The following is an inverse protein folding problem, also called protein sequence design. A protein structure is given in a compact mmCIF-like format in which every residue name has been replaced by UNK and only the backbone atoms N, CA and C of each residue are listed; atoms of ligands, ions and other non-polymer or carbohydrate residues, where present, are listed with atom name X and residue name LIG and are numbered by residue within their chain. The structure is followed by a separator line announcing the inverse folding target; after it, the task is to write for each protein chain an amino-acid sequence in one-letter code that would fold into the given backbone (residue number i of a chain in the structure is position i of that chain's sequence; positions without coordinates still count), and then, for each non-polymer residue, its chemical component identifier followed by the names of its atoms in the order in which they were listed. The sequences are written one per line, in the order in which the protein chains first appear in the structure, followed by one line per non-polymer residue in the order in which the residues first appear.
data_IF_727604651075
#
_entry.id   IF_727604651075
#
_cell.length_a   1.000
_cell.length_b   1.000
_cell.length_c   1.000
_cell.angle_alpha   90.00
_cell.angle_beta   90.00
_cell.angle_gamma   90.00
#
_symmetry.space_group_name_H-M   'P 1'
#
loop_
_entity.id
_entity.type
_entity.pdbx_description
1 polymer ?
#
# COMPACT_ATOMS: atom_id res chain seq x y z
N UNK A 1 -14.47 -36.31 21.46
CA UNK A 1 -13.24 -37.16 21.92
C UNK A 1 -13.61 -38.80 22.82
N UNK A 2 -13.16 -39.36 22.51
CA UNK A 2 -13.03 -40.68 23.38
C UNK A 2 -12.58 -40.15 24.61
N UNK A 3 -13.48 -40.43 26.22
CA UNK A 3 -12.77 -40.13 26.61
C UNK A 3 -12.02 -41.40 28.05
N UNK A 4 -11.30 -40.55 28.79
CA UNK A 4 -9.73 -41.37 29.64
C UNK A 4 -10.04 -42.31 30.65
N UNK A 5 -10.50 -43.30 29.94
CA UNK A 5 -10.79 -44.20 31.48
C UNK A 5 -10.12 -44.25 32.57
N UNK A 6 -10.80 -44.35 33.93
CA UNK A 6 -10.15 -44.54 34.67
C UNK A 6 -9.79 -45.79 35.63
N UNK A 7 -11.03 -47.03 34.52
CA UNK A 7 -11.15 -48.55 35.13
C UNK A 7 -10.18 -49.02 33.89
N UNK A 8 -9.47 -50.59 34.47
CA UNK A 8 -9.28 -51.44 33.39
C UNK A 8 -10.40 -52.33 32.98
N UNK A 9 -10.61 -52.64 31.80
CA UNK A 9 -11.39 -53.72 31.11
C UNK A 9 -10.74 -54.55 30.20
N UNK A 10 -10.66 -55.59 30.25
CA UNK A 10 -10.12 -56.61 29.36
C UNK A 10 -10.94 -57.36 28.59
N UNK A 11 -10.56 -57.94 27.21
CA UNK A 11 -11.39 -58.80 26.92
C UNK A 11 -12.26 -59.94 27.76
N UNK A 12 -13.27 -60.24 27.38
CA UNK A 12 -13.60 -61.96 28.17
C UNK A 12 -13.11 -63.08 27.66
N UNK A 13 -12.15 -64.44 28.45
CA UNK A 13 -11.58 -65.23 27.54
C UNK A 13 -13.02 -66.01 27.03
N UNK A 14 -14.72 -66.29 26.99
CA UNK A 14 -15.41 -66.71 26.91
C UNK A 14 -16.18 -65.97 25.18
N UNK A 15 -16.01 -64.53 25.83
CA UNK A 15 -16.66 -63.83 24.23
C UNK A 15 -15.70 -62.54 24.34
N UNK A 16 -14.79 -62.53 22.85
CA UNK A 16 -13.85 -61.18 22.49
C UNK A 16 -14.68 -60.12 22.83
N UNK A 17 -16.15 -60.18 22.11
CA UNK A 17 -17.05 -58.74 22.34
C UNK A 17 -17.23 -57.94 23.32
N UNK A 18 -17.00 -59.01 24.61
CA UNK A 18 -17.55 -58.43 26.13
C UNK A 18 -16.26 -58.14 26.71
N UNK A 19 -16.55 -56.88 27.63
CA UNK A 19 -15.12 -56.77 28.24
C UNK A 19 -15.68 -56.69 30.08
N UNK A 20 -14.65 -57.56 30.89
CA UNK A 20 -14.68 -57.37 32.18
C UNK A 20 -13.76 -56.40 32.88
N UNK A 21 -14.24 -56.04 33.71
CA UNK A 21 -13.75 -55.72 34.49
C UNK A 21 -12.59 -56.23 35.38
N UNK A 22 -11.18 -55.32 35.35
CA UNK A 22 -9.93 -55.85 35.02
C UNK A 22 -9.16 -54.66 36.62
N UNK A 23 -9.87 -54.56 37.13
CA UNK A 23 -9.15 -53.08 38.26
C UNK A 23 -9.28 -51.69 37.64
N UNK A 24 -8.42 -51.09 38.73
CA UNK A 24 -8.35 -49.35 38.07
C UNK A 24 -7.03 -48.96 37.93
N UNK A 25 -6.78 -48.32 37.39
CA UNK A 25 -5.60 -47.42 36.38
C UNK A 25 -4.92 -46.59 37.67
N UNK A 26 -3.69 -46.79 37.40
CA UNK A 26 -2.50 -46.41 38.30
C UNK A 26 -2.86 -44.63 38.10
N UNK A 27 -2.76 -43.74 39.08
CA UNK A 27 -3.11 -42.43 38.99
C UNK A 27 -1.83 -41.37 37.79
N UNK A 28 -0.56 -42.52 37.68
CA UNK A 28 0.24 -42.06 37.43
C UNK A 28 0.24 -42.21 35.30
N UNK A 29 -0.40 -43.31 35.30
CA UNK A 29 -0.80 -43.56 33.97
C UNK A 29 -2.04 -42.85 33.17
N UNK A 30 -3.33 -42.16 34.58
CA UNK A 30 -4.25 -41.61 33.84
C UNK A 30 -3.50 -40.10 33.55
N UNK A 31 -2.49 -39.71 34.64
CA UNK A 31 -2.12 -38.40 34.56
C UNK A 31 -0.78 -38.29 33.01
N UNK A 32 -0.13 -39.27 32.85
CA UNK A 32 0.77 -38.98 31.80
C UNK A 32 -0.31 -39.25 30.52
N UNK A 33 -1.26 -39.96 30.89
CA UNK A 33 -2.07 -40.13 29.15
C UNK A 33 -2.86 -38.31 28.96
N UNK A 34 -3.53 -37.77 30.37
CA UNK A 34 -3.56 -36.54 30.08
C UNK A 34 -3.01 -35.56 29.89
N UNK A 35 -1.61 -35.53 30.61
CA UNK A 35 -0.76 -34.73 29.98
C UNK A 35 -0.37 -34.64 28.32
N UNK A 36 0.15 -36.27 28.38
CA UNK A 36 -0.04 -35.99 26.43
C UNK A 36 -0.80 -35.56 25.70
N UNK A 37 -2.37 -36.17 26.06
CA UNK A 37 -3.24 -35.47 25.39
C UNK A 37 -3.33 -33.28 25.44
N UNK A 38 -2.96 -33.59 26.23
CA UNK A 38 -3.22 -31.61 26.65
C UNK A 38 -1.52 -30.98 25.64
N UNK A 39 -0.57 -31.80 25.88
CA UNK A 39 0.46 -31.29 25.08
C UNK A 39 -0.12 -31.66 23.35
N UNK A 40 -0.35 -32.19 23.04
CA UNK A 40 -0.85 -32.81 21.36
C UNK A 40 -2.00 -31.52 20.97
N UNK A 41 -2.39 -31.07 21.97
CA UNK A 41 -3.96 -29.97 21.74
C UNK A 41 -2.67 -28.62 21.83
N UNK A 42 -1.73 -28.47 22.05
CA UNK A 42 -1.42 -26.90 23.00
C UNK A 42 -1.87 -26.61 23.94
N UNK A 43 -2.41 -27.17 24.70
CA UNK A 43 -3.24 -26.85 26.05
C UNK A 43 -2.24 -27.72 27.28
N UNK A 44 -0.98 -27.98 27.20
CA UNK A 44 -0.13 -28.30 28.40
C UNK A 44 -0.20 -26.45 28.91
N UNK A 45 -0.18 -26.37 30.35
CA UNK A 45 0.64 -25.04 30.79
C UNK A 45 1.33 -24.83 30.73
N UNK A 46 2.26 -23.79 30.69
CA UNK A 46 3.54 -23.63 29.70
C UNK A 46 4.75 -23.20 31.29
N UNK A 47 3.94 -23.13 31.97
CA UNK A 47 5.60 -22.76 33.47
C UNK A 47 5.62 -24.59 34.17
N UNK A 48 4.39 -24.89 34.38
CA UNK A 48 4.57 -26.81 35.00
C UNK A 48 3.08 -26.92 34.60
N UNK A 49 3.13 -28.57 34.81
CA UNK A 49 1.57 -29.58 34.64
C UNK A 49 2.28 -30.53 35.77
N UNK A 50 2.08 -30.70 37.29
CA UNK A 50 2.80 -32.02 38.06
C UNK A 50 1.82 -32.76 38.79
N UNK A 51 1.75 -34.05 38.88
CA UNK A 51 1.34 -34.98 39.21
C UNK A 51 1.35 -34.54 41.06
N UNK A 52 0.25 -34.29 41.63
CA UNK A 52 0.29 -34.42 43.16
C UNK A 52 1.14 -35.90 43.93
N UNK A 53 2.02 -35.73 45.01
CA UNK A 53 2.77 -36.57 45.18
C UNK A 53 2.10 -37.33 46.02
N UNK A 54 0.77 -37.03 46.85
CA UNK A 54 -0.02 -38.59 47.07
C UNK A 54 -0.24 -39.53 46.53
N UNK A 55 -0.21 -39.27 44.85
CA UNK A 55 -0.31 -39.81 43.88
C UNK A 55 0.89 -40.82 43.32
N UNK A 56 2.02 -40.69 43.40
CA UNK A 56 3.20 -41.39 43.43
C UNK A 56 3.27 -42.62 43.83
N UNK A 57 4.22 -43.43 42.94
CA UNK A 57 4.47 -44.84 43.63
C UNK A 57 3.24 -45.83 43.35
N UNK A 58 2.55 -45.41 42.23
CA UNK A 58 1.78 -46.66 42.00
C UNK A 58 -0.01 -47.01 42.21
N UNK A 59 -0.36 -46.11 43.17
CA UNK A 59 -1.24 -45.37 43.88
C UNK A 59 -2.72 -45.68 42.52
N UNK A 60 -3.37 -46.52 42.80
CA UNK A 60 -4.76 -46.58 42.28
C UNK A 60 -5.58 -45.62 42.26
N UNK A 61 -5.80 -45.43 41.09
CA UNK A 61 -7.50 -44.15 40.77
C UNK A 61 -8.37 -44.51 42.20
N UNK A 62 -8.96 -44.30 42.91
CA UNK A 62 -10.42 -45.03 43.55
C UNK A 62 -11.41 -45.40 42.46
N UNK A 63 -12.40 -46.36 42.87
CA UNK A 63 -13.30 -46.69 41.79
C UNK A 63 -14.71 -45.18 41.85
N UNK A 64 -15.28 -45.59 41.20
CA UNK A 64 -16.21 -44.56 40.83
C UNK A 64 -15.72 -43.03 41.35
N UNK A 65 -14.34 -42.60 41.14
CA UNK A 65 -14.03 -41.45 41.34
C UNK A 65 -14.26 -40.70 39.87
N UNK A 66 -14.72 -39.23 40.41
CA UNK A 66 -14.88 -38.48 39.51
C UNK A 66 -13.42 -36.74 39.03
N UNK A 67 -13.39 -36.40 37.80
CA UNK A 67 -12.47 -35.25 38.06
C UNK A 67 -12.86 -34.09 38.12
N UNK A 68 -12.81 -32.70 38.38
CA UNK A 68 -13.17 -31.84 38.19
C UNK A 68 -11.93 -30.66 38.57
N UNK A 69 -11.93 -29.58 37.69
CA UNK A 69 -10.58 -28.49 37.69
C UNK A 69 -11.45 -27.18 38.57
N UNK A 70 -10.39 -26.75 38.85
CA UNK A 70 -10.67 -25.34 39.71
C UNK A 70 -9.56 -24.17 39.31
N UNK A 71 -9.82 -23.41 38.50
CA UNK A 71 -8.73 -22.16 37.97
C UNK A 71 -9.14 -20.75 38.60
N UNK A 72 -8.07 -20.52 39.12
CA UNK A 72 -8.22 -19.13 39.77
C UNK A 72 -6.69 -18.45 39.80
N UNK A 73 -6.74 -17.26 40.17
CA UNK A 73 -5.99 -16.03 40.68
C UNK A 73 -4.77 -16.67 41.76
N UNK A 74 -3.79 -17.37 42.24
CA UNK A 74 -2.96 -17.88 43.19
C UNK A 74 -2.43 -15.95 43.86
N UNK A 75 -2.56 -15.76 45.18
CA UNK A 75 -1.69 -14.43 45.44
C UNK A 75 -0.24 -14.34 45.28
N UNK A 76 0.22 -15.81 45.83
CA UNK A 76 1.85 -15.32 44.92
C UNK A 76 1.95 -16.40 43.97
N UNK A 77 1.12 -17.37 43.29
CA UNK A 77 1.05 -18.31 42.72
C UNK A 77 0.66 -18.34 41.77
N UNK A 78 0.54 -17.31 40.82
CA UNK A 78 0.01 -16.60 40.03
C UNK A 78 -1.25 -17.08 39.13
N UNK A 79 -1.01 -17.62 37.96
CA UNK A 79 -2.62 -18.03 37.56
C UNK A 79 -2.38 -19.25 37.41
N UNK A 80 -3.24 -20.31 37.81
CA UNK A 80 -3.19 -21.70 37.76
C UNK A 80 -4.63 -22.92 37.46
N UNK A 81 -4.23 -23.95 37.70
CA UNK A 81 -5.45 -24.42 37.63
C UNK A 81 -5.30 -26.01 38.21
N UNK A 82 -5.99 -26.10 39.33
CA UNK A 82 -6.12 -27.47 40.39
C UNK A 82 -7.28 -28.36 39.30
N UNK A 83 -6.59 -29.45 40.17
CA UNK A 83 -7.40 -30.86 39.76
C UNK A 83 -7.74 -31.61 40.68
N UNK A 84 -8.82 -32.28 41.13
CA UNK A 84 -9.31 -32.85 42.06
C UNK A 84 -10.55 -34.25 41.89
N UNK A 85 -9.67 -35.05 42.56
CA UNK A 85 -10.42 -36.56 42.21
C UNK A 85 -11.44 -36.39 43.25
N UNK A 86 -12.89 -36.39 43.24
CA UNK A 86 -13.90 -36.63 43.96
C UNK A 86 -14.73 -38.24 44.07
N UNK A 87 -14.55 -38.87 45.15
CA UNK A 87 -15.31 -40.34 45.26
C UNK A 87 -15.99 -40.28 46.82
N UNK A 88 -17.32 -41.08 46.68
CA UNK A 88 -17.68 -41.35 48.01
C UNK A 88 -16.92 -42.72 48.78
N UNK A 89 -16.54 -42.29 49.66
CA UNK A 89 -15.99 -43.49 51.04
C UNK A 89 -17.13 -43.54 52.29
N UNK A 90 -17.53 -45.14 52.38
CA UNK A 90 -18.58 -45.29 53.59
C UNK A 90 -19.86 -43.90 53.64
N UNK A 91 -20.32 -43.54 52.55
CA UNK A 91 -21.54 -42.48 52.20
C UNK A 91 -20.90 -41.08 52.07
N UNK A 92 -19.94 -40.99 52.11
CA UNK A 92 -19.22 -39.37 52.54
C UNK A 92 -18.23 -39.20 51.48
N UNK A 93 -18.23 -37.71 50.40
CA UNK A 93 -17.82 -37.73 49.87
C UNK A 93 -16.20 -37.36 50.15
N UNK A 94 -15.38 -38.09 49.30
CA UNK A 94 -13.61 -37.64 49.83
C UNK A 94 -13.47 -36.70 48.41
N UNK A 95 -12.77 -35.76 49.13
CA UNK A 95 -12.47 -34.78 47.91
C UNK A 95 -10.02 -34.91 48.02
N UNK A 96 -9.60 -35.20 47.14
CA UNK A 96 -8.25 -35.01 46.86
C UNK A 96 -8.02 -34.20 45.67
N UNK A 97 -6.62 -33.59 45.79
CA UNK A 97 -5.72 -33.06 45.13
C UNK A 97 -4.69 -33.87 44.15
N UNK A 98 -4.86 -33.95 42.56
CA UNK A 98 -4.88 -34.78 41.79
C UNK A 98 -3.25 -34.47 41.38
N UNK A 99 -3.44 -33.15 40.49
CA UNK A 99 -2.71 -32.59 40.11
C UNK A 99 -2.46 -30.99 39.81
N UNK A 100 -1.64 -30.42 39.61
CA UNK A 100 -1.97 -28.56 39.53
C UNK A 100 -1.09 -28.39 38.24
N UNK A 101 -1.42 -27.35 37.01
CA UNK A 101 -0.89 -26.77 36.13
C UNK A 101 -0.70 -25.20 36.32
N UNK A 102 0.05 -24.46 35.84
CA UNK A 102 0.37 -23.00 36.14
C UNK A 102 0.65 -22.82 34.77
N UNK A 103 0.70 -21.34 34.77
CA UNK A 103 0.80 -20.74 33.55
C UNK A 103 2.07 -19.37 33.87
N UNK A 104 3.06 -18.88 32.77
CA UNK A 104 4.27 -18.36 33.37
C UNK A 104 3.18 -16.73 33.18
N UNK A 105 2.40 -16.88 32.15
CA UNK A 105 1.34 -15.62 32.29
C UNK A 105 0.72 -14.73 33.68
N UNK A 106 0.53 -13.68 33.95
CA UNK A 106 -0.48 -13.15 35.09
C UNK A 106 -1.45 -12.48 34.14
N UNK A 107 -1.72 -12.06 32.91
CA UNK A 107 -2.95 -11.17 31.91
C UNK A 107 -4.61 -12.15 31.57
N UNK A 108 -5.20 -10.78 32.00
CA UNK A 108 -6.57 -11.73 31.53
C UNK A 108 -6.69 -13.08 30.51
N UNK A 109 -6.12 -12.72 29.41
CA UNK A 109 -5.84 -13.65 28.23
C UNK A 109 -4.58 -15.42 28.97
N UNK A 110 -4.24 -14.98 29.92
CA UNK A 110 -4.16 -16.24 30.21
C UNK A 110 -4.73 -16.71 30.93
N UNK A 111 -5.74 -16.17 32.12
CA UNK A 111 -6.58 -16.79 32.46
C UNK A 111 -7.80 -17.02 31.67
N UNK A 112 -8.11 -16.68 31.07
CA UNK A 112 -9.14 -17.05 29.79
C UNK A 112 -8.14 -18.61 28.67
N UNK A 113 -7.43 -18.46 28.51
CA UNK A 113 -6.83 -19.89 27.99
C UNK A 113 -6.21 -21.00 29.51
N UNK A 114 -6.08 -20.64 30.65
CA UNK A 114 -6.33 -21.47 31.55
C UNK A 114 -7.53 -21.93 31.82
N UNK A 115 -8.54 -21.25 31.55
CA UNK A 115 -10.39 -21.93 31.62
C UNK A 115 -10.45 -22.52 30.51
N UNK A 116 -9.57 -22.47 29.64
CA UNK A 116 -9.87 -23.49 27.86
C UNK A 116 -9.11 -24.88 28.42
N UNK A 117 -7.85 -24.18 29.24
CA UNK A 117 -7.10 -25.95 29.67
C UNK A 117 -8.07 -26.75 30.60
N UNK A 118 -8.76 -25.92 31.53
CA UNK A 118 -9.32 -26.62 32.43
C UNK A 118 -10.54 -27.08 31.90
N UNK A 119 -11.77 -26.72 30.94
CA UNK A 119 -12.61 -26.82 29.80
C UNK A 119 -11.77 -28.37 29.12
N UNK A 120 -10.83 -27.90 28.82
CA UNK A 120 -10.49 -29.72 27.74
C UNK A 120 -9.80 -30.67 29.04
N UNK A 121 -9.30 -30.14 29.92
CA UNK A 121 -9.22 -31.34 30.96
C UNK A 121 -10.99 -32.21 31.25
N UNK A 122 -11.75 -31.45 31.51
CA UNK A 122 -12.98 -31.83 32.44
C UNK A 122 -13.73 -32.67 30.66
N UNK A 123 -13.26 -31.93 29.68
CA UNK A 123 -13.79 -33.10 28.46
C UNK A 123 -13.24 -34.25 28.12
N UNK A 124 -11.66 -34.01 28.29
CA UNK A 124 -11.22 -35.30 28.40
C UNK A 124 -11.86 -36.73 29.06
N UNK A 125 -12.33 -36.48 30.69
CA UNK A 125 -12.90 -37.28 31.47
C UNK A 125 -14.73 -37.36 31.30
N UNK A 126 -15.23 -36.40 30.80
CA UNK A 126 -16.59 -36.52 30.43
C UNK A 126 -17.07 -36.46 28.96
N UNK A 127 -16.00 -36.26 28.30
CA UNK A 127 -16.54 -36.14 26.78
C UNK A 127 -17.06 -35.26 26.47
N UNK A 128 -17.17 -34.82 25.14
CA UNK A 128 -18.18 -33.50 24.23
C UNK A 128 -19.42 -33.24 25.15
N UNK A 129 -20.26 -33.80 25.84
CA UNK A 129 -21.38 -33.97 26.11
C UNK A 129 -21.63 -34.33 27.43
N UNK A 130 -22.54 -33.25 27.95
CA UNK A 130 -22.98 -33.30 29.48
C UNK A 130 -23.76 -34.51 29.80
N UNK A 131 -23.79 -35.92 30.97
CA UNK A 131 -24.42 -36.62 30.94
C UNK A 131 -25.77 -36.24 31.25
N UNK A 132 -26.31 -35.47 30.77
CA UNK A 132 -28.16 -35.50 31.26
C UNK A 132 -29.03 -35.68 29.70
N UNK A 133 -28.74 -37.04 29.84
CA UNK A 133 -29.47 -37.14 27.99
C UNK A 133 -31.03 -37.77 28.57
N UNK A 134 -31.94 -36.53 29.51
CA UNK A 134 -33.37 -36.74 29.54
C UNK A 134 -34.37 -35.94 27.98
N UNK A 135 -33.71 -35.55 27.32
CA UNK A 135 -34.18 -35.42 25.97
C UNK A 135 -33.15 -35.03 24.83
N UNK A 136 -32.49 -36.24 24.69
CA UNK A 136 -32.18 -36.27 23.20
C UNK A 136 -33.01 -36.81 22.15
N UNK A 137 -34.66 -36.03 21.56
CA UNK A 137 -35.13 -36.49 20.16
C UNK A 137 -34.19 -37.18 19.43
N UNK A 138 -34.92 -38.35 18.71
CA UNK A 138 -34.30 -39.41 17.69
C UNK A 138 -34.31 -38.39 16.05
N UNK A 139 -33.35 -38.52 15.28
CA UNK A 139 -33.31 -38.11 14.28
C UNK A 139 -32.23 -36.68 14.03
N UNK A 140 -32.12 -35.80 15.56
CA UNK A 140 -31.35 -34.50 15.07
C UNK A 140 -30.05 -34.70 14.97
N UNK A 141 -29.17 -34.19 13.63
CA UNK A 141 -27.80 -34.46 13.56
C UNK A 141 -27.40 -32.95 14.31
N UNK A 142 -26.37 -33.44 15.02
CA UNK A 142 -25.67 -31.85 15.83
C UNK A 142 -25.40 -31.03 14.92
N UNK A 143 -26.10 -29.74 14.62
CA UNK A 143 -25.30 -28.62 14.14
C UNK A 143 -23.73 -28.25 14.65
N UNK A 144 -22.81 -27.85 13.56
CA UNK A 144 -21.27 -27.85 14.16
C UNK A 144 -21.47 -26.72 15.05
N UNK A 145 -20.45 -27.20 16.08
CA UNK A 145 -20.67 -26.09 17.62
C UNK A 145 -19.07 -25.37 17.06
N UNK A 146 -19.85 -24.09 17.38
CA UNK A 146 -19.02 -22.95 17.11
C UNK A 146 -17.84 -23.24 17.76
N UNK A 147 -16.31 -22.86 17.27
CA UNK A 147 -15.40 -23.36 17.38
C UNK A 147 -14.29 -22.01 18.36
N UNK A 148 -13.91 -22.35 19.59
CA UNK A 148 -13.27 -20.86 20.46
C UNK A 148 -12.12 -21.24 20.20
N UNK A 149 -11.03 -20.29 19.62
CA UNK A 149 -10.01 -20.59 19.67
C UNK A 149 -9.09 -19.43 20.19
N UNK A 150 -8.43 -19.54 21.12
CA UNK A 150 -7.71 -18.52 21.63
C UNK A 150 -6.29 -18.68 21.68
N UNK A 151 -5.58 -17.77 19.91
CA UNK A 151 -4.61 -17.70 20.15
C UNK A 151 -3.56 -16.47 20.70
N UNK A 152 -2.64 -17.03 21.26
CA UNK A 152 -1.53 -16.28 21.55
C UNK A 152 -0.77 -15.42 20.66
N UNK A 153 -0.09 -13.92 20.91
CA UNK A 153 0.28 -12.99 19.63
C UNK A 153 1.07 -13.67 18.58
N UNK A 154 1.71 -15.08 19.03
CA UNK A 154 3.25 -15.65 17.93
C UNK A 154 1.58 -16.23 17.14
N UNK A 155 1.05 -16.90 17.75
CA UNK A 155 0.38 -18.30 17.19
C UNK A 155 -0.88 -17.00 16.06
N UNK A 156 -1.25 -16.34 16.50
CA UNK A 156 -2.01 -15.07 15.73
C UNK A 156 -1.40 -14.49 14.65
N UNK A 157 0.37 -14.31 14.52
CA UNK A 157 1.34 -14.16 13.49
C UNK A 157 1.02 -14.89 12.57
N UNK A 158 1.45 -15.85 13.27
CA UNK A 158 1.64 -17.10 12.34
C UNK A 158 0.33 -17.85 11.24
N UNK A 159 -0.64 -17.43 12.24
CA UNK A 159 -1.86 -17.64 11.07
C UNK A 159 -2.01 -16.33 10.14
N UNK A 160 -2.23 -15.50 10.67
CA UNK A 160 -2.31 -14.21 9.70
C UNK A 160 -1.22 -14.41 8.19
N UNK A 161 0.32 -14.79 8.45
CA UNK A 161 1.07 -14.77 7.60
C UNK A 161 0.44 -16.22 6.94
N UNK A 162 0.11 -17.43 7.45
CA UNK A 162 -0.44 -18.41 6.53
C UNK A 162 -1.20 -18.22 5.70
N UNK A 163 -2.40 -17.13 6.07
CA UNK A 163 -3.41 -16.63 5.59
C UNK A 163 -2.88 -15.54 4.10
N UNK A 164 -2.12 -14.65 4.66
CA UNK A 164 -1.23 -13.75 3.77
C UNK A 164 -0.79 -14.54 2.50
N UNK A 165 0.04 -15.73 2.73
CA UNK A 165 0.72 -16.74 1.92
C UNK A 165 -0.25 -17.37 1.36
N UNK A 166 -1.50 -17.47 1.63
CA UNK A 166 -2.31 -18.62 0.90
C UNK A 166 -3.11 -17.70 0.13
N UNK A 167 -3.40 -16.81 -0.03
CA UNK A 167 -4.49 -15.49 -1.05
C UNK A 167 -3.05 -15.31 -1.94
N UNK A 168 -1.59 -15.05 -1.50
CA UNK A 168 -0.39 -14.85 -2.82
C UNK A 168 -0.71 -15.81 -3.45
N UNK A 169 -0.54 -17.20 -2.75
CA UNK A 169 -0.49 -18.37 -3.32
C UNK A 169 -2.21 -18.23 -4.66
N UNK A 170 -2.68 -18.33 -4.39
CA UNK A 170 -4.10 -18.33 -4.98
C UNK A 170 -4.56 -17.17 -6.10
N UNK A 171 -4.06 -16.05 -5.79
CA UNK A 171 -4.01 -14.83 -6.99
C UNK A 171 -3.15 -14.94 -7.89
N UNK A 172 -1.77 -15.72 -7.56
CA UNK A 172 -0.90 -16.39 -8.62
C UNK A 172 -1.52 -17.52 -9.38
N UNK A 173 -1.76 -18.40 -8.75
CA UNK A 173 -2.87 -19.47 -9.20
C UNK A 173 -4.25 -18.79 -9.70
N UNK A 174 -4.47 -18.01 -9.50
CA UNK A 174 -6.03 -17.37 -10.34
C UNK A 174 -5.43 -16.84 -11.47
N UNK A 175 -4.15 -16.09 -10.95
CA UNK A 175 -3.35 -15.19 -12.81
C UNK A 175 -3.21 -16.22 -13.97
N UNK A 176 -2.45 -17.49 -13.52
CA UNK A 176 -2.14 -18.15 -14.10
C UNK A 176 -3.24 -19.33 -14.77
N UNK A 177 -4.61 -19.11 -14.32
CA UNK A 177 -5.77 -20.27 -14.70
C UNK A 177 -6.45 -18.51 -15.31
N UNK A 178 -6.71 -17.87 -15.52
CA UNK A 178 -7.11 -16.59 -16.37
C UNK A 178 -6.29 -16.86 -17.53
N UNK A 179 -4.84 -16.63 -17.55
CA UNK A 179 -3.76 -16.92 -18.45
C UNK A 179 -4.20 -17.85 -19.28
N UNK A 180 -4.52 -19.24 -18.50
CA UNK A 180 -4.71 -20.07 -19.41
C UNK A 180 -6.40 -19.90 -20.25
N UNK A 181 -7.33 -19.40 -19.47
CA UNK A 181 -8.58 -20.04 -19.67
C UNK A 181 -8.80 -18.74 -20.84
N UNK A 182 -7.84 -16.96 -21.17
CA UNK A 182 -7.56 -16.43 -21.76
C UNK A 182 -6.82 -16.91 -23.23
N UNK A 183 -6.08 -17.95 -23.00
CA UNK A 183 -5.68 -18.80 -24.27
C UNK A 183 -6.50 -19.83 -25.02
N UNK A 184 -7.48 -20.44 -24.53
CA UNK A 184 -8.56 -21.24 -24.77
C UNK A 184 -9.38 -20.76 -25.41
N UNK A 185 -9.81 -19.66 -25.06
CA UNK A 185 -11.08 -18.67 -25.39
C UNK A 185 -11.05 -17.95 -26.28
N UNK A 186 -9.80 -16.99 -26.13
CA UNK A 186 -9.74 -16.30 -27.06
C UNK A 186 -10.01 -14.63 -26.16
N UNK A 187 -10.79 -14.67 -25.24
CA UNK A 187 -10.96 -13.55 -23.71
C UNK A 187 -11.61 -14.19 -23.11
N UNK A 188 -11.60 -13.15 -21.71
CA UNK A 188 -12.52 -13.56 -20.29
C UNK A 188 -13.93 -13.77 -20.78
N UNK A 189 -14.34 -12.78 -21.50
CA UNK A 189 -15.66 -12.65 -21.90
C UNK A 189 -16.07 -13.73 -22.70
N UNK A 190 -15.78 -14.35 -23.42
CA UNK A 190 -15.97 -15.36 -24.27
C UNK A 190 -15.77 -16.83 -23.59
N UNK A 191 -15.04 -17.05 -22.61
CA UNK A 191 -15.48 -17.83 -21.42
C UNK A 191 -16.21 -17.95 -20.69
N UNK A 192 -16.65 -16.55 -20.33
CA UNK A 192 -17.79 -16.08 -19.45
C UNK A 192 -19.33 -15.94 -20.03
N UNK A 193 -19.40 -16.07 -21.40
CA UNK A 193 -20.26 -16.27 -21.93
C UNK A 193 -20.79 -17.71 -22.17
N UNK A 194 -19.79 -18.64 -22.65
CA UNK A 194 -19.69 -19.96 -22.67
C UNK A 194 -20.40 -20.68 -21.19
N UNK A 195 -20.02 -20.61 -19.98
CA UNK A 195 -20.14 -21.24 -18.95
C UNK A 195 -21.05 -20.98 -18.15
N UNK A 196 -22.30 -20.20 -18.45
CA UNK A 196 -22.87 -20.28 -18.17
C UNK A 196 -23.09 -19.39 -16.08
N UNK A 197 -24.05 -18.32 -16.10
CA UNK A 197 -24.89 -18.18 -14.87
C UNK A 197 -24.92 -19.01 -13.46
N UNK A 198 -23.92 -19.16 -12.75
CA UNK A 198 -24.15 -19.25 -11.20
C UNK A 198 -22.84 -18.90 -11.00
N UNK A 199 -22.39 -17.82 -9.70
CA UNK A 199 -23.56 -16.86 -9.13
C UNK A 199 -22.31 -15.75 -8.83
N UNK A 200 -21.72 -15.07 -9.77
CA UNK A 200 -21.39 -13.73 -8.97
C UNK A 200 -21.87 -13.38 -11.38
N UNK A 201 -23.08 -12.01 -11.05
CA UNK A 201 -23.60 -11.79 -12.03
C UNK A 201 -22.50 -10.29 -12.33
N UNK A 202 -21.59 -10.32 -12.80
CA UNK A 202 -20.67 -9.32 -13.32
C UNK A 202 -21.94 -7.87 -13.73
N UNK A 203 -21.31 -6.72 -13.25
CA UNK A 203 -22.51 -6.05 -13.33
C UNK A 203 -22.09 -5.22 -15.12
N UNK A 204 -22.47 -4.65 -15.18
CA UNK A 204 -22.44 -3.81 -16.94
C UNK A 204 -20.81 -3.05 -16.98
N UNK A 205 -20.78 -2.47 -15.57
CA UNK A 205 -19.53 -1.92 -15.28
C UNK A 205 -18.48 -3.04 -15.41
N UNK A 206 -18.05 -4.01 -14.91
CA UNK A 206 -17.92 -5.25 -14.77
C UNK A 206 -16.97 -5.64 -16.20
N UNK A 207 -17.96 -5.95 -16.96
CA UNK A 207 -17.99 -6.26 -18.35
C UNK A 207 -17.61 -5.42 -19.17
N UNK A 208 -17.86 -3.46 -19.08
CA UNK A 208 -17.45 -2.99 -19.77
C UNK A 208 -15.67 -2.84 -19.65
N UNK A 209 -14.86 -2.72 -18.42
CA UNK A 209 -13.47 -3.14 -18.10
C UNK A 209 -13.60 -4.25 -18.88
N UNK A 210 -13.58 -5.39 -18.46
CA UNK A 210 -13.41 -6.58 -19.49
C UNK A 210 -13.28 -6.75 -20.86
N UNK A 211 -14.07 -6.09 -21.39
CA UNK A 211 -14.26 -5.53 -22.75
C UNK A 211 -13.26 -4.31 -23.13
N UNK A 212 -12.83 -3.65 -22.29
CA UNK A 212 -11.56 -2.64 -22.55
C UNK A 212 -10.60 -3.35 -22.66
N UNK A 213 -10.06 -4.63 -21.53
CA UNK A 213 -9.31 -5.01 -21.64
C UNK A 213 -9.01 -6.59 -22.81
N UNK A 214 -9.98 -7.03 -22.84
CA UNK A 214 -10.06 -7.67 -24.13
C UNK A 214 -9.85 -7.16 -25.50
N UNK A 215 -10.46 -6.06 -25.74
CA UNK A 215 -10.20 -5.27 -27.18
C UNK A 215 -12.00 -5.92 -27.97
N UNK A 216 -12.64 -5.75 -27.28
CA UNK A 216 -13.81 -5.97 -27.94
C UNK A 216 -14.34 -4.76 -27.81
N UNK A 217 -14.57 -3.78 -28.72
CA UNK A 217 -14.75 -2.53 -29.00
C UNK A 217 -16.23 -2.74 -29.29
N UNK A 218 -16.83 -3.80 -29.67
CA UNK A 218 -18.65 -3.58 -30.32
C UNK A 218 -18.77 -3.93 -29.01
N UNK A 219 -18.58 -5.08 -27.94
CA UNK A 219 -18.93 -5.43 -26.67
C UNK A 219 -19.19 -4.08 -25.87
N UNK A 220 -17.98 -3.55 -25.74
CA UNK A 220 -17.39 -2.20 -25.25
C UNK A 220 -18.45 -0.95 -25.35
N UNK A 221 -19.01 -0.73 -26.32
CA UNK A 221 -19.78 0.37 -27.09
C UNK A 221 -21.10 -0.01 -27.26
N UNK A 222 -21.63 -1.87 -26.32
CA UNK A 222 -22.68 -1.69 -26.09
C UNK A 222 -23.55 -2.02 -24.71
N UNK A 223 -21.91 -1.69 -23.47
CA UNK A 223 -22.14 -1.85 -22.74
C UNK A 223 -21.85 -0.15 -22.03
N UNK A 224 -20.99 0.60 -22.27
CA UNK A 224 -20.78 1.61 -21.71
C UNK A 224 -21.98 2.86 -21.68
N UNK A 225 -23.18 2.99 -22.60
CA UNK A 225 -24.11 3.57 -21.99
C UNK A 225 -24.93 3.33 -21.08
N UNK A 226 -25.19 1.89 -20.39
CA UNK A 226 -25.34 1.56 -19.23
C UNK A 226 -25.41 1.89 -18.12
N UNK A 227 -23.76 2.21 -17.70
CA UNK A 227 -23.03 2.87 -16.95
C UNK A 227 -22.46 4.42 -16.45
N UNK A 228 -23.16 5.24 -17.00
CA UNK A 228 -22.99 6.52 -17.67
C UNK A 228 -22.08 7.42 -16.08
N UNK A 229 -22.62 6.58 -14.76
CA UNK A 229 -22.23 6.82 -13.14
C UNK A 229 -20.72 6.37 -13.54
N UNK A 230 -19.89 5.84 -14.55
CA UNK A 230 -18.68 5.27 -14.01
C UNK A 230 -17.88 5.47 -15.67
N UNK A 231 -18.32 6.46 -16.07
CA UNK A 231 -17.37 7.78 -17.45
C UNK A 231 -16.26 7.86 -16.96
N UNK A 232 -15.73 8.48 -15.67
CA UNK A 232 -14.30 8.52 -15.53
C UNK A 232 -13.67 7.90 -15.13
N UNK A 233 -14.26 6.34 -14.51
CA UNK A 233 -13.20 5.20 -14.03
C UNK A 233 -13.21 4.73 -15.78
N UNK A 234 -13.83 4.53 -16.69
CA UNK A 234 -14.27 3.77 -18.25
C UNK A 234 -13.16 4.53 -19.02
N UNK A 235 -12.86 5.94 -18.83
CA UNK A 235 -11.87 6.79 -19.38
C UNK A 235 -10.62 5.97 -19.42
N UNK A 236 -10.76 6.15 -17.84
CA UNK A 236 -9.45 6.24 -17.30
C UNK A 236 -8.55 4.47 -17.84
N UNK A 237 -9.26 3.76 -17.55
CA UNK A 237 -9.18 1.87 -18.25
C UNK A 237 -9.29 2.13 -19.65
N UNK A 238 -10.01 2.65 -20.69
CA UNK A 238 -9.71 2.66 -22.18
C UNK A 238 -8.28 3.28 -22.53
N UNK A 239 -8.11 4.86 -22.12
CA UNK A 239 -7.03 5.30 -22.08
C UNK A 239 -5.70 4.99 -21.83
N UNK A 240 -5.39 4.07 -20.77
CA UNK A 240 -4.45 2.91 -20.45
C UNK A 240 -4.46 1.80 -21.21
N UNK A 241 -5.15 1.30 -22.48
CA UNK A 241 -5.49 0.23 -23.45
C UNK A 241 -4.35 0.70 -24.35
N UNK A 242 -3.45 -0.01 -25.07
CA UNK A 242 -2.50 0.16 -26.00
C UNK A 242 -2.84 -0.06 -27.21
N UNK A 243 -2.66 0.81 -28.61
CA UNK A 243 -3.46 0.73 -30.13
C UNK A 243 -4.52 1.00 -30.08
N UNK A 244 -4.85 0.49 -31.24
CA UNK A 244 -6.00 1.76 -32.04
C UNK A 244 -7.30 1.42 -31.60
N UNK A 245 -7.54 0.50 -31.18
CA UNK A 245 -8.77 -0.10 -29.96
C UNK A 245 -8.86 0.68 -29.27
N UNK A 246 -7.37 0.74 -28.25
CA UNK A 246 -7.83 1.83 -27.29
C UNK A 246 -8.06 3.22 -27.26
N UNK A 247 -7.55 3.66 -28.32
CA UNK A 247 -7.96 5.28 -29.02
C UNK A 247 -9.27 4.83 -29.53
N UNK A 248 -9.82 4.01 -29.96
CA UNK A 248 -11.20 3.77 -30.49
C UNK A 248 -12.38 4.03 -29.37
N UNK A 249 -12.03 3.44 -28.17
CA UNK A 249 -12.75 3.66 -26.73
C UNK A 249 -12.66 4.50 -26.34
N UNK A 250 -11.32 5.24 -26.20
CA UNK A 250 -11.56 6.72 -25.46
C UNK A 250 -12.54 7.36 -26.92
N UNK A 251 -12.47 7.94 -27.63
CA UNK A 251 -12.85 8.69 -28.62
C UNK A 251 -14.52 8.54 -28.90
N UNK A 252 -15.40 7.16 -28.65
CA UNK A 252 -16.45 6.95 -28.27
C UNK A 252 -16.75 7.08 -26.87
N UNK A 253 -16.00 6.99 -25.89
CA UNK A 253 -16.75 7.76 -24.31
C UNK A 253 -16.51 9.49 -24.65
N UNK A 254 -15.61 9.80 -25.42
CA UNK A 254 -15.55 11.53 -25.47
C UNK A 254 -16.53 11.72 -26.76
N UNK A 255 -17.27 10.99 -27.33
CA UNK A 255 -17.97 11.34 -28.13
C UNK A 255 -19.97 10.94 -27.65
N UNK A 256 -19.84 9.97 -26.45
CA UNK A 256 -20.86 10.21 -25.82
C UNK A 256 -21.54 10.71 -24.45
N UNK A 257 -20.21 10.86 -23.57
CA UNK A 257 -20.83 11.66 -22.96
C UNK A 257 -20.56 13.39 -22.45
N UNK A 258 -20.96 13.96 -21.97
CA UNK A 258 -20.79 15.54 -21.78
C UNK A 258 -19.24 16.08 -21.45
N UNK A 259 -19.18 15.91 -20.06
CA UNK A 259 -18.14 15.96 -18.89
C UNK A 259 -17.50 14.77 -18.41
N UNK A 260 -16.47 14.84 -17.91
CA UNK A 260 -15.62 14.51 -17.14
C UNK A 260 -14.95 14.91 -16.05
N UNK A 261 -14.53 14.52 -14.57
CA UNK A 261 -13.90 15.20 -13.72
C UNK A 261 -12.34 15.99 -14.32
N UNK A 262 -11.85 16.57 -13.81
CA UNK A 262 -10.66 17.38 -14.48
C UNK A 262 -9.37 16.10 -13.74
N UNK A 263 -9.42 15.80 -12.54
CA UNK A 263 -9.08 14.06 -12.03
C UNK A 263 -8.76 13.18 -12.92
N UNK A 264 -10.12 13.00 -13.24
CA UNK A 264 -10.35 11.31 -14.01
C UNK A 264 -9.44 12.06 -15.19
N UNK A 265 -10.09 13.45 -16.21
CA UNK A 265 -9.81 13.09 -17.38
C UNK A 265 -7.70 13.49 -17.15
N UNK A 266 -6.96 14.15 -16.61
CA UNK A 266 -5.80 14.05 -16.25
C UNK A 266 -5.04 12.48 -15.81
N UNK A 267 -6.05 11.84 -15.32
CA UNK A 267 -5.51 10.74 -14.92
C UNK A 267 -5.33 9.92 -15.87
N UNK A 268 -6.57 9.93 -16.96
CA UNK A 268 -6.51 9.21 -18.30
C UNK A 268 -5.82 9.73 -19.57
N UNK A 269 -5.26 10.56 -19.57
CA UNK A 269 -4.51 11.27 -20.01
C UNK A 269 -2.76 10.71 -19.96
N UNK A 270 -2.55 10.77 -18.43
CA UNK A 270 -1.67 10.18 -18.04
C UNK A 270 -1.12 8.21 -18.24
N UNK A 271 -2.29 7.47 -18.05
CA UNK A 271 -2.31 6.54 -18.54
C UNK A 271 -2.27 5.95 -20.21
N UNK A 272 -2.50 7.31 -21.13
CA UNK A 272 -2.72 7.46 -22.59
C UNK A 272 -1.13 7.27 -22.91
N UNK A 273 -0.19 8.58 -22.09
CA UNK A 273 1.10 8.83 -21.94
C UNK A 273 1.99 7.02 -22.13
N UNK A 274 1.59 6.68 -21.01
CA UNK A 274 2.21 5.42 -20.71
C UNK A 274 1.67 4.11 -21.80
N UNK A 275 1.11 4.13 -22.56
CA UNK A 275 0.71 3.60 -23.91
C UNK A 275 1.85 3.85 -24.86
N UNK A 276 2.32 5.07 -25.02
CA UNK A 276 3.34 5.47 -25.87
C UNK A 276 2.66 6.24 -27.26
N UNK A 277 1.47 6.22 -27.33
CA UNK A 277 0.94 6.89 -28.15
C UNK A 277 0.34 8.45 -28.07
N UNK A 278 1.44 9.11 -29.08
CA UNK A 278 1.47 10.48 -28.99
C UNK A 278 0.12 10.77 -29.60
N UNK A 279 -0.32 10.31 -30.75
CA UNK A 279 -1.70 11.45 -31.49
C UNK A 279 -2.40 10.99 -30.33
N UNK A 280 -2.81 9.97 -29.99
CA UNK A 280 -3.91 9.61 -28.42
C UNK A 280 -4.32 10.95 -27.45
N UNK A 281 -2.59 11.00 -27.37
CA UNK A 281 -2.20 11.59 -25.88
C UNK A 281 -2.91 13.73 -26.06
N UNK A 282 -2.35 14.02 -27.83
CA UNK A 282 -2.37 14.90 -27.98
C UNK A 282 -3.87 15.08 -28.65
N UNK A 283 -4.65 14.67 -29.20
CA UNK A 283 -6.26 14.69 -29.32
C UNK A 283 -6.90 14.55 -27.91
N UNK A 284 -6.74 14.22 -26.70
CA UNK A 284 -7.41 14.60 -25.44
C UNK A 284 -6.86 15.49 -25.07
N UNK A 285 -5.41 16.18 -25.48
CA UNK A 285 -5.11 17.23 -24.55
C UNK A 285 -6.31 18.65 -25.28
N UNK A 286 -6.00 18.34 -26.94
CA UNK A 286 -6.73 19.30 -27.79
C UNK A 286 -8.38 19.70 -27.70
N UNK A 287 -8.72 18.22 -27.00
CA UNK A 287 -10.20 18.26 -26.59
C UNK A 287 -10.38 18.60 -25.46
N UNK A 288 -9.37 18.70 -24.29
CA UNK A 288 -9.46 19.19 -23.03
C UNK A 288 -11.02 19.85 -22.67
N UNK A 289 -10.88 21.03 -22.73
CA UNK A 289 -11.54 22.24 -22.72
C UNK A 289 -12.93 22.01 -23.18
N UNK A 290 -13.01 20.95 -24.35
CA UNK A 290 -14.63 20.78 -24.54
C UNK A 290 -15.27 19.66 -23.58
N UNK A 291 -14.32 18.92 -22.84
CA UNK A 291 -14.79 17.80 -22.25
C UNK A 291 -14.78 17.26 -20.64
N UNK A 292 -14.20 18.34 -20.29
CA UNK A 292 -14.10 19.16 -18.69
C UNK A 292 -15.20 19.70 -18.07
N UNK A 293 -15.63 19.01 -17.17
CA UNK A 293 -16.92 19.58 -16.29
C UNK A 293 -16.47 21.08 -15.80
N UNK A 294 -15.26 21.62 -15.56
CA UNK A 294 -14.73 23.02 -15.39
C UNK A 294 -13.13 23.23 -15.62
N UNK A 295 -13.01 24.67 -16.28
CA UNK A 295 -11.56 24.54 -16.89
C UNK A 295 -10.36 24.36 -15.75
N UNK A 296 -9.62 23.80 -16.68
CA UNK A 296 -7.92 22.93 -15.86
C UNK A 296 -6.68 23.80 -16.36
N UNK A 297 -6.11 24.68 -16.57
CA UNK A 297 -5.04 25.40 -17.65
C UNK A 297 -4.06 24.36 -17.23
N UNK A 298 -3.49 24.05 -15.87
CA UNK A 298 -2.25 23.32 -15.70
C UNK A 298 -2.68 22.11 -16.37
N UNK A 299 -3.36 21.39 -16.94
CA UNK A 299 -3.59 19.89 -17.24
C UNK A 299 -2.45 19.61 -18.42
N UNK A 300 -2.37 20.83 -19.43
CA UNK A 300 -1.44 20.44 -20.33
C UNK A 300 0.16 20.34 -19.71
N UNK A 301 0.06 20.94 -19.21
CA UNK A 301 1.70 20.75 -18.81
C UNK A 301 2.05 19.76 -17.52
N UNK A 302 1.15 19.04 -17.22
CA UNK A 302 0.87 18.21 -16.01
C UNK A 302 1.41 16.96 -16.90
N UNK A 303 0.56 16.56 -18.08
CA UNK A 303 0.81 15.56 -19.01
C UNK A 303 1.98 15.58 -19.73
N UNK A 304 2.88 16.42 -19.68
CA UNK A 304 3.75 17.00 -20.32
C UNK A 304 4.95 16.43 -19.33
N UNK A 305 5.05 16.85 -18.11
CA UNK A 305 5.93 16.50 -16.92
C UNK A 305 5.94 15.18 -16.78
N UNK A 306 4.55 14.27 -16.40
CA UNK A 306 4.18 12.70 -16.58
C UNK A 306 5.29 12.00 -17.67
N UNK A 307 4.79 12.55 -18.75
CA UNK A 307 5.74 12.14 -19.98
C UNK A 307 7.27 12.19 -19.61
N UNK A 308 7.89 12.98 -19.67
CA UNK A 308 9.11 13.37 -18.75
C UNK A 308 9.60 12.43 -17.91
N UNK A 309 8.87 12.03 -17.10
CA UNK A 309 8.79 11.50 -15.59
C UNK A 309 9.22 9.71 -15.86
N UNK A 310 8.94 9.51 -16.99
CA UNK A 310 8.14 7.87 -17.70
C UNK A 310 9.00 7.50 -19.06
N UNK A 311 10.17 8.67 -19.06
CA UNK A 311 10.94 8.42 -20.06
C UNK A 311 10.12 8.42 -21.74
N UNK A 312 9.11 9.07 -22.00
CA UNK A 312 8.25 9.59 -23.12
C UNK A 312 8.65 10.53 -23.83
N UNK A 313 9.84 11.10 -24.00
CA UNK A 313 9.98 12.38 -24.33
C UNK A 313 10.01 12.47 -26.01
N UNK A 314 9.68 11.55 -26.19
CA UNK A 314 8.59 11.83 -27.80
C UNK A 314 7.14 12.10 -27.96
N UNK A 315 6.72 11.67 -26.94
CA UNK A 315 5.11 12.04 -26.51
C UNK A 315 5.39 13.87 -26.16
N UNK A 316 6.09 13.99 -25.18
CA UNK A 316 6.46 15.32 -24.53
C UNK A 316 6.86 16.18 -25.16
N UNK A 317 7.84 16.05 -26.03
CA UNK A 317 7.74 16.97 -27.47
C UNK A 317 6.87 17.40 -27.92
N UNK A 318 6.76 16.16 -29.00
CA UNK A 318 5.08 16.07 -29.34
C UNK A 318 4.14 17.64 -28.94
N UNK A 319 3.92 17.30 -27.63
CA UNK A 319 3.35 17.99 -26.73
C UNK A 319 3.78 19.50 -27.17
N UNK A 320 5.12 19.71 -26.49
CA UNK A 320 5.14 20.86 -26.33
C UNK A 320 5.24 22.13 -27.38
N UNK A 321 5.76 21.60 -28.43
CA UNK A 321 5.68 22.42 -30.38
C UNK A 321 4.42 22.75 -30.15
N UNK A 322 2.87 21.86 -29.57
CA UNK A 322 2.03 22.60 -30.24
C UNK A 322 1.15 22.97 -29.11
N UNK A 323 1.54 23.33 -27.87
CA UNK A 323 0.95 23.89 -26.60
C UNK A 323 0.88 25.41 -27.11
N UNK A 324 -0.04 25.92 -27.19
CA UNK A 324 -0.17 27.59 -26.89
C UNK A 324 0.98 28.09 -25.48
N UNK A 325 1.28 29.60 -25.48
CA UNK A 325 2.07 30.18 -24.66
C UNK A 325 1.16 30.50 -23.42
N UNK A 326 -0.06 30.25 -23.29
CA UNK A 326 -0.91 30.52 -22.15
C UNK A 326 -0.83 28.66 -21.49
N UNK A 327 -1.17 27.79 -22.16
CA UNK A 327 -0.97 26.64 -21.30
C UNK A 327 0.41 25.86 -20.93
N UNK A 328 1.42 26.82 -21.44
CA UNK A 328 2.81 26.23 -21.09
C UNK A 328 3.37 27.57 -19.73
N UNK A 329 2.53 28.80 -19.85
CA UNK A 329 2.46 30.03 -18.71
C UNK A 329 1.74 29.24 -17.35
N UNK A 330 0.71 28.54 -17.74
CA UNK A 330 0.01 27.68 -16.74
C UNK A 330 0.73 26.17 -16.00
N UNK A 331 1.50 26.07 -16.81
CA UNK A 331 2.00 24.61 -16.96
C UNK A 331 2.91 24.87 -15.01
N UNK A 332 3.37 23.75 -14.79
CA UNK A 332 3.61 23.31 -13.32
C UNK A 332 5.70 24.01 -12.97
N UNK A 333 5.28 24.45 -12.43
CA UNK A 333 7.06 25.28 -12.47
C UNK A 333 8.39 24.31 -12.38
N UNK A 334 7.96 23.52 -12.11
CA UNK A 334 9.22 21.92 -12.19
C UNK A 334 9.53 21.58 -13.26
N UNK A 335 8.74 21.78 -14.37
CA UNK A 335 8.66 21.36 -15.75
C UNK A 335 9.81 21.65 -16.55
N UNK A 336 10.72 23.29 -16.34
CA UNK A 336 11.62 23.19 -16.83
C UNK A 336 13.10 23.12 -16.11
N UNK A 337 12.47 22.77 -14.87
CA UNK A 337 13.77 22.09 -13.88
C UNK A 337 14.28 20.25 -14.30
N UNK A 338 12.80 19.90 -14.77
CA UNK A 338 12.91 18.19 -15.41
C UNK A 338 13.89 18.44 -16.97
N UNK A 339 13.22 19.38 -17.81
CA UNK A 339 13.70 19.72 -19.33
C UNK A 339 15.49 19.82 -18.89
N UNK A 340 15.55 20.99 -18.09
CA UNK A 340 17.33 21.35 -17.59
C UNK A 340 18.15 20.29 -16.99
N UNK A 341 17.47 19.19 -16.30
CA UNK A 341 18.41 17.66 -15.46
C UNK A 341 18.63 16.79 -16.34
N UNK A 342 17.40 16.72 -17.40
CA UNK A 342 17.55 15.76 -19.05
C UNK A 342 18.32 16.32 -19.86
N UNK A 343 19.11 17.34 -19.17
CA UNK A 343 19.95 17.75 -20.67
C UNK A 343 19.28 18.34 -22.18
N UNK A 344 18.13 18.38 -21.77
CA UNK A 344 17.05 18.63 -23.07
C UNK A 344 17.18 20.07 -23.36
N UNK A 345 18.31 20.84 -23.89
CA UNK A 345 18.26 22.13 -24.30
C UNK A 345 17.29 22.73 -25.29
N UNK A 346 17.26 21.95 -26.02
CA UNK A 346 16.08 22.46 -27.17
C UNK A 346 14.48 22.81 -26.54
N UNK A 347 13.99 21.54 -25.85
CA UNK A 347 12.57 21.61 -25.01
C UNK A 347 13.42 22.60 -23.93
N UNK A 348 14.35 22.62 -23.20
CA UNK A 348 14.22 24.00 -21.88
C UNK A 348 14.07 25.60 -22.73
N UNK A 349 14.50 25.79 -24.31
CA UNK A 349 14.21 26.81 -24.77
C UNK A 349 12.81 27.14 -25.40
N UNK A 350 12.09 26.50 -25.24
CA UNK A 350 11.70 26.08 -26.27
C UNK A 350 10.02 26.53 -25.28
N UNK A 351 10.11 26.07 -23.74
CA UNK A 351 9.76 26.00 -22.63
C UNK A 351 9.52 27.74 -21.95
N UNK A 352 10.69 28.30 -22.20
CA UNK A 352 10.96 29.55 -22.27
C UNK A 352 10.57 30.42 -23.09
N UNK A 353 10.40 30.19 -24.60
CA UNK A 353 10.23 30.86 -25.48
C UNK A 353 8.64 30.79 -25.41
N UNK A 354 8.47 29.74 -24.92
CA UNK A 354 6.56 29.93 -24.53
C UNK A 354 6.13 30.75 -23.26
N UNK A 355 7.14 31.19 -22.33
CA UNK A 355 6.77 32.18 -21.42
C UNK A 355 6.32 30.70 -20.54
N UNK A 356 6.95 29.14 -20.14
CA UNK A 356 6.60 28.75 -18.57
C UNK A 356 7.35 29.96 -17.36
N UNK A 357 7.14 29.59 -16.22
CA UNK A 357 7.39 30.29 -15.25
C UNK A 357 7.59 29.63 -13.95
N UNK A 358 9.26 29.32 -13.89
CA UNK A 358 9.87 28.73 -12.94
C UNK A 358 10.10 29.18 -11.89
N UNK A 359 9.39 30.54 -11.40
CA UNK A 359 9.83 31.16 -9.95
C UNK A 359 10.64 30.38 -9.11
N UNK A 360 10.77 29.71 -8.29
CA UNK A 360 11.56 29.56 -7.05
C UNK A 360 12.33 28.46 -7.64
N UNK A 361 12.19 27.21 -8.51
CA UNK A 361 12.73 26.59 -9.26
C UNK A 361 13.98 26.99 -10.10
N UNK A 362 13.56 28.29 -10.44
CA UNK A 362 14.73 29.27 -11.24
C UNK A 362 15.85 28.89 -10.72
N UNK A 363 16.23 29.09 -9.60
CA UNK A 363 17.49 28.84 -8.68
C UNK A 363 18.08 27.40 -8.45
N UNK A 364 17.15 26.61 -8.73
CA UNK A 364 17.36 24.74 -8.90
C UNK A 364 17.88 24.25 -10.16
N UNK A 365 17.34 24.99 -11.30
CA UNK A 365 17.35 24.85 -12.69
C UNK A 365 19.20 25.50 -12.98
N UNK A 366 19.63 26.72 -12.14
CA UNK A 366 20.78 27.38 -12.34
C UNK A 366 21.90 26.11 -11.71
N UNK A 367 21.44 26.24 -10.47
CA UNK A 367 22.24 25.38 -9.44
C UNK A 367 22.41 23.99 -10.12
N UNK A 368 21.59 23.18 -10.56
CA UNK A 368 21.80 21.82 -11.70
C UNK A 368 22.35 22.41 -13.06
N UNK A 369 22.58 23.14 -13.93
CA UNK A 369 23.51 23.49 -14.84
C UNK A 369 24.52 23.88 -14.37
N UNK A 370 24.75 24.73 -13.69
CA UNK A 370 26.25 24.97 -13.40
C UNK A 370 26.85 24.01 -12.36
N UNK A 371 26.22 23.23 -11.80
CA UNK A 371 27.24 21.98 -11.01
C UNK A 371 27.37 21.20 -11.44
N UNK A 372 26.84 20.89 -13.05
CA UNK A 372 27.36 20.15 -13.98
C UNK A 372 28.18 20.59 -15.15
N UNK A 373 28.75 21.96 -14.90
CA UNK A 373 29.61 22.60 -16.02
C UNK A 373 28.80 22.72 -17.33
N UNK A 374 27.11 23.06 -17.29
CA UNK A 374 27.08 23.00 -18.49
C UNK A 374 26.29 24.85 -18.44
N UNK A 375 27.50 25.66 -18.24
CA UNK A 375 26.86 27.02 -18.25
C UNK A 375 26.37 27.39 -19.24
N UNK A 376 27.14 27.49 -20.54
CA UNK A 376 26.60 27.84 -22.02
C UNK A 376 24.63 27.55 -21.80
N UNK A 377 24.54 26.58 -21.61
CA UNK A 377 23.52 26.11 -21.53
C UNK A 377 22.26 27.28 -20.48
N UNK A 378 22.62 27.63 -19.46
CA UNK A 378 22.28 28.49 -18.31
C UNK A 378 22.40 29.80 -19.00
N UNK A 379 23.29 30.42 -19.45
CA UNK A 379 23.36 31.49 -20.11
C UNK A 379 22.76 31.20 -21.32
N UNK A 380 22.47 30.69 -22.54
CA UNK A 380 21.31 30.68 -23.13
C UNK A 380 19.68 30.50 -22.50
N UNK A 381 19.62 30.28 -21.97
CA UNK A 381 18.37 29.78 -20.86
C UNK A 381 17.99 31.76 -20.78
N UNK A 382 18.85 31.92 -20.13
CA UNK A 382 18.52 33.47 -19.27
C UNK A 382 18.78 34.65 -20.47
N UNK A 383 19.56 34.43 -21.58
CA UNK A 383 19.26 35.33 -23.02
C UNK A 383 17.87 35.14 -23.35
N UNK A 384 17.50 34.10 -23.39
CA UNK A 384 16.30 33.79 -23.98
C UNK A 384 14.78 33.68 -23.37
N UNK A 385 15.60 34.35 -21.86
CA UNK A 385 13.67 35.35 -21.06
C UNK A 385 13.51 34.35 -19.72
N UNK A 386 14.17 33.45 -19.08
CA UNK A 386 14.33 32.86 -18.46
C UNK A 386 13.86 33.92 -17.32
N UNK A 387 12.47 33.73 -17.01
CA UNK A 387 12.20 34.24 -15.53
C UNK A 387 12.91 34.02 -14.56
N UNK A 388 13.72 35.15 -14.04
CA UNK A 388 14.69 34.84 -12.50
C UNK A 388 13.93 36.15 -11.60
N UNK A 389 13.15 36.04 -10.57
CA UNK A 389 12.83 37.24 -9.55
C UNK A 389 14.18 37.91 -9.55
N UNK A 390 13.90 39.13 -9.14
CA UNK A 390 14.82 40.28 -8.56
C UNK A 390 15.49 40.09 -7.13
N UNK A 391 14.37 39.10 -6.33
CA UNK A 391 14.84 39.00 -4.98
C UNK A 391 15.27 37.48 -5.07
N UNK A 392 15.62 36.75 -6.06
CA UNK A 392 15.80 35.41 -5.98
C UNK A 392 17.51 35.14 -5.77
N UNK A 393 17.82 35.17 -4.60
CA UNK A 393 18.86 35.43 -4.09
C UNK A 393 19.68 34.52 -4.38
N UNK A 394 18.96 33.14 -3.94
CA UNK A 394 19.25 31.90 -4.17
C UNK A 394 20.01 31.33 -5.21
N UNK A 395 19.58 31.92 -6.53
CA UNK A 395 19.67 31.71 -8.07
C UNK A 395 21.44 32.23 -7.82
N UNK A 396 21.32 33.40 -7.96
CA UNK A 396 23.08 34.27 -7.77
C UNK A 396 23.66 33.51 -6.83
N UNK A 397 23.29 33.09 -5.30
CA UNK A 397 24.15 32.21 -5.04
C UNK A 397 24.67 30.91 -5.28
N UNK A 398 23.61 30.64 -6.13
CA UNK A 398 23.98 28.74 -6.58
C UNK A 398 25.64 29.32 -7.70
N UNK A 399 24.82 29.85 -8.64
CA UNK A 399 25.94 30.20 -9.55
C UNK A 399 27.40 30.61 -8.84
N UNK A 400 27.26 30.83 -8.35
CA UNK A 400 28.40 31.97 -7.64
C UNK A 400 29.61 30.91 -6.82
N UNK A 401 28.73 29.70 -6.12
CA UNK A 401 28.91 28.46 -5.46
C UNK A 401 29.47 27.49 -6.21
N UNK A 402 29.52 27.55 -7.90
CA UNK A 402 29.34 26.79 -8.78
C UNK A 402 30.81 27.42 -9.33
N UNK A 403 30.64 28.58 -8.90
CA UNK A 403 32.44 29.21 -10.19
C UNK A 403 31.74 30.12 -11.21
N UNK A 404 30.39 29.86 -11.62
CA UNK A 404 29.61 30.28 -12.75
C UNK A 404 29.10 31.99 -12.69
N UNK A 405 30.55 32.88 -12.78
CA UNK A 405 30.26 34.17 -12.30
C UNK A 405 30.06 34.72 -13.96
N UNK A 406 29.84 34.62 -15.19
CA UNK A 406 29.68 35.10 -15.97
C UNK A 406 27.87 35.04 -16.06
N UNK A 407 27.50 34.11 -15.46
CA UNK A 407 26.03 33.63 -15.00
C UNK A 407 25.96 34.42 -14.01
N UNK A 408 26.48 34.57 -13.02
CA UNK A 408 26.24 35.98 -12.21
C UNK A 408 25.81 37.49 -12.58
N UNK A 409 26.85 37.63 -13.52
CA UNK A 409 26.83 39.22 -14.47
C UNK A 409 25.17 39.31 -15.06
N UNK A 410 24.75 38.44 -15.51
CA UNK A 410 23.67 38.22 -16.71
C UNK A 410 22.59 38.07 -15.57
N UNK A 411 22.48 37.64 -14.62
CA UNK A 411 21.87 37.84 -13.34
C UNK A 411 21.49 39.15 -12.60
N UNK A 412 22.75 40.08 -12.63
CA UNK A 412 22.82 41.69 -12.32
C UNK A 412 22.30 41.81 -12.78
N UNK A 413 22.38 42.09 -14.46
CA UNK A 413 22.06 42.84 -15.22
C UNK A 413 20.55 43.06 -15.46
N UNK A 414 20.18 41.73 -15.10
CA UNK A 414 18.60 41.35 -15.07
C UNK A 414 17.50 42.24 -13.73
N UNK A 415 18.45 43.13 -12.74
CA UNK A 415 18.04 43.66 -11.83
C UNK A 415 18.01 42.89 -10.60
N UNK A 416 19.01 41.71 -10.05
CA UNK A 416 19.42 41.47 -9.10
C UNK A 416 19.80 42.61 -8.55
N UNK A 417 19.42 42.81 -7.26
CA UNK A 417 19.94 44.00 -6.08
C UNK A 417 21.16 43.51 -5.41
N UNK A 418 22.21 43.41 -5.65
CA UNK A 418 23.66 42.79 -5.57
C UNK A 418 23.84 42.97 -3.77
N UNK A 419 23.66 44.42 -3.37
CA UNK A 419 23.46 44.89 -1.49
C UNK A 419 22.65 44.13 -0.91
N UNK A 420 21.58 43.90 -1.60
CA UNK A 420 20.77 43.24 -0.56
C UNK A 420 21.37 41.67 -0.64
N UNK A 421 21.78 41.07 -1.84
CA UNK A 421 22.24 40.28 -1.85
C UNK A 421 23.45 39.64 -0.90
N UNK A 422 24.54 40.46 -1.17
CA UNK A 422 25.57 40.63 0.45
C UNK A 422 25.01 40.69 1.51
N UNK A 423 23.96 41.24 2.26
CA UNK A 423 23.54 40.91 3.28
C UNK A 423 22.92 39.46 3.36
N UNK A 424 22.29 39.35 2.89
CA UNK A 424 21.65 37.81 2.72
C UNK A 424 22.57 36.94 3.16
N UNK A 425 23.58 36.89 2.11
CA UNK A 425 24.82 35.79 2.00
C UNK A 425 25.96 35.86 2.86
N UNK A 426 25.70 36.58 4.08
CA UNK A 426 26.72 36.65 4.97
C UNK A 426 26.35 35.27 6.04
N UNK A 427 24.87 34.76 6.03
CA UNK A 427 24.54 33.42 6.81
C UNK A 427 24.44 32.30 6.10
N UNK A 428 24.97 32.37 5.16
CA UNK A 428 25.13 31.01 3.61
C UNK A 428 26.63 30.46 4.16
N UNK A 429 26.44 29.00 3.61
CA UNK A 429 27.78 28.04 4.00
C UNK A 429 28.48 28.19 2.29
N UNK A 430 30.01 29.15 2.22
CA UNK A 430 30.55 29.15 0.82
C UNK A 430 31.31 27.95 0.50
N UNK A 431 31.72 28.35 -0.89
CA UNK A 431 32.37 27.30 -1.69
C UNK A 431 33.82 27.77 -1.58
N UNK A 432 34.93 26.60 -1.62
CA UNK A 432 36.47 27.65 -1.56
C UNK A 432 36.55 28.68 -2.82
N UNK A 433 36.02 28.72 -4.19
CA UNK A 433 35.90 29.74 -5.03
C UNK A 433 34.66 30.61 -5.07
N UNK A 434 33.95 30.92 -3.87
CA UNK A 434 32.84 31.86 -3.66
C UNK A 434 33.85 33.25 -3.76
N UNK A 435 34.41 33.54 -3.26
CA UNK A 435 35.09 34.33 -2.82
C UNK A 435 35.66 35.73 -3.69
N UNK A 436 36.12 34.24 -4.61
CA UNK A 436 37.07 34.74 -5.53
C UNK A 436 35.65 35.35 -7.28
N UNK A 437 34.90 34.75 -6.93
CA UNK A 437 33.94 34.85 -7.83
C UNK A 437 32.82 36.11 -7.27
N UNK A 438 32.80 36.23 -5.87
CA UNK A 438 32.40 37.82 -6.06
C UNK A 438 33.01 39.16 -5.46
N UNK A 439 34.10 38.79 -5.62
CA UNK A 439 35.18 39.99 -6.22
C UNK A 439 34.98 40.43 -7.49
N UNK A 440 35.32 39.32 -8.43
CA UNK A 440 34.95 39.37 -10.06
C UNK A 440 33.37 40.13 -10.08
N UNK A 441 32.51 39.76 -9.57
CA UNK A 441 31.23 39.89 -9.78
C UNK A 441 30.87 41.57 -8.93
N UNK A 442 31.90 41.85 -7.79
CA UNK A 442 31.15 43.36 -7.31
C UNK A 442 32.47 44.26 -8.09
N UNK A 443 33.16 43.94 -8.80
CA UNK A 443 34.28 44.80 -9.85
C UNK A 443 33.49 44.94 -10.68
N UNK A 444 32.30 44.22 -11.47
CA UNK A 444 31.59 44.41 -12.70
C UNK A 444 30.45 45.28 -12.15
N UNK A 445 30.14 45.17 -11.35
CA UNK A 445 29.23 45.77 -10.53
C UNK A 445 29.25 47.15 -10.42
N UNK A 446 30.58 47.95 -9.63
CA UNK A 446 31.05 49.15 -9.92
C UNK A 446 31.07 50.07 -10.99
N UNK A 447 31.83 48.95 -12.26
CA UNK A 447 32.13 49.48 -13.31
C UNK A 447 31.09 49.68 -13.82
N UNK A 448 29.94 49.24 -14.01
CA UNK A 448 28.15 49.15 -14.59
C UNK A 448 28.07 51.03 -13.78
N UNK A 449 28.64 51.21 -12.42
CA UNK A 449 27.85 52.02 -12.02
C UNK A 449 28.52 53.32 -11.88
N UNK A 450 30.16 53.25 -12.67
CA UNK A 450 30.99 54.45 -12.90
C UNK A 450 31.02 54.61 -14.58
N UNK A 451 30.21 54.19 -15.49
CA UNK A 451 30.17 54.25 -16.99
C UNK A 451 29.54 55.33 -17.41
N UNK A 452 29.67 56.18 -18.23
CA UNK A 452 29.24 57.63 -18.07
C UNK A 452 27.72 57.70 -18.33
N UNK A 453 27.24 58.73 -18.13
CA UNK A 453 25.64 59.22 -17.68
C UNK A 453 25.59 59.21 -19.78
N UNK A 454 24.52 59.27 -20.11
CA UNK A 454 23.92 59.63 -21.46
C UNK A 454 23.60 60.98 -20.76
N UNK A 455 24.56 61.73 -21.40
CA UNK A 455 23.59 63.46 -20.95
C UNK A 455 22.83 63.13 -22.19
N UNK A 456 21.56 63.12 -21.77
CA UNK A 456 20.48 63.60 -23.33
C UNK A 456 20.65 65.00 -23.85
N UNK A 457 20.39 64.96 -24.89
CA UNK A 457 20.75 66.30 -25.58
C UNK A 457 19.80 67.78 -24.95
N UNK A 458 21.06 68.72 -24.41
CA UNK A 458 19.68 70.13 -24.31
C UNK A 458 19.38 70.26 -25.40
N UNK A 459 17.99 70.42 -25.04
CA UNK A 459 16.81 71.36 -26.08
C UNK A 459 17.70 72.64 -25.94
N UNK A 460 18.94 73.29 -26.81
CA UNK A 460 19.36 74.82 -26.85
C UNK A 460 17.61 75.74 -27.26
N UNK A 461 17.49 76.49 -26.64
CA UNK A 461 16.50 77.51 -27.16
C UNK A 461 17.00 77.82 -28.72
N UNK A 462 15.65 78.33 -28.82
CA UNK A 462 15.53 79.05 -30.14
C UNK A 462 14.19 79.98 -30.00
N UNK A 463 14.32 81.15 -29.83
CA UNK A 463 13.65 82.12 -29.74
C UNK A 463 13.22 82.47 -31.16
N UNK A 464 12.05 83.13 -31.06
CA UNK A 464 11.50 84.04 -32.53
C UNK A 464 11.23 83.15 -33.87
#
# INVERSE_FOLDING_TARGET
MKPIELERWEPSPDDPRRKVYAGQRTAQEVFEELKYRLENMGYLPDEYFLLNREWENGREIPKDADIFCTTDYGGSEGIYTDLYLKWYQDGDPVIKSFATGKTLGESGSDLDRMYLIASAITKAFHGDRGTYARYLRWGEQPEPEDMILHLNPAEQRTFINALVEQRERQEQAMSQTEQLLRRMTGSITAYMDEVGQRPLRLSDYDKAVLAIRDGEFEAFSSLYPRVPDRADDLLIEAAGRPGRTGGNMVRALLSAMEQFSPEAYLTACKRAVETGDSWRVRTMVEEAESHLSEPYPSLTGEVILHAYANDRKSVAKDLIDQCSPGQIAAAPPILLRQAAASLDFQTAVTLVDKGIQPGDYAADVLHTLTGQHQNWMAERLLEHGMPVAPDNYTALYACLNNGAVDIGKLLLDRGIDLERYQIWAVKQRRSEGYMEAMEELTSYWEKQQSGPQQDGPSMGDMHL
#
